data_IF_514305742672
#
_entry.id   IF_514305742672
#
_cell.length_a   1.000
_cell.length_b   1.000
_cell.length_c   1.000
_cell.angle_alpha   90.00
_cell.angle_beta   90.00
_cell.angle_gamma   90.00
#
_symmetry.space_group_name_H-M   'P 1'
#
loop_
_entity.id
_entity.type
_entity.pdbx_description
1 polymer ?
#
# COMPACT_ATOMS: atom_id res chain seq x y z
N UNK A 1 -47.05 12.43 -33.25
CA UNK A 1 -46.00 12.02 -34.42
C UNK A 1 -44.94 11.09 -34.68
N UNK A 2 -45.58 10.12 -35.22
CA UNK A 2 -45.26 8.87 -35.80
C UNK A 2 -43.45 9.14 -36.29
N UNK A 3 -42.80 7.81 -36.19
CA UNK A 3 -42.77 6.55 -36.84
C UNK A 3 -42.19 5.61 -36.43
N UNK A 4 -42.71 4.34 -36.47
CA UNK A 4 -41.64 2.74 -36.16
C UNK A 4 -41.46 2.54 -37.36
N UNK A 5 -40.23 2.14 -37.34
CA UNK A 5 -39.86 1.00 -38.46
C UNK A 5 -38.99 -0.05 -38.53
N UNK A 6 -39.62 -1.58 -38.33
CA UNK A 6 -38.76 -2.77 -37.93
C UNK A 6 -38.42 -3.15 -39.20
N UNK A 7 -37.31 -4.26 -39.38
CA UNK A 7 -37.26 -5.00 -40.40
C UNK A 7 -37.21 -6.08 -39.62
N UNK A 8 -37.67 -7.23 -39.86
CA UNK A 8 -37.70 -8.77 -39.49
C UNK A 8 -37.57 -9.33 -41.26
N UNK A 9 -37.05 -10.77 -40.68
CA UNK A 9 -36.83 -11.98 -41.91
C UNK A 9 -35.27 -12.08 -43.12
N UNK A 10 -34.91 -13.26 -43.30
CA UNK A 10 -35.45 -14.50 -43.08
C UNK A 10 -34.79 -15.80 -43.24
N UNK A 11 -35.01 -16.71 -42.67
CA UNK A 11 -34.16 -17.96 -43.26
C UNK A 11 -34.01 -18.20 -44.52
N UNK A 12 -33.21 -18.68 -45.02
CA UNK A 12 -33.29 -19.96 -45.97
C UNK A 12 -32.26 -20.96 -46.33
N UNK A 13 -32.97 -22.02 -45.69
CA UNK A 13 -32.52 -23.69 -46.17
C UNK A 13 -32.21 -24.03 -47.11
N UNK A 14 -31.06 -24.80 -47.53
CA UNK A 14 -30.57 -25.67 -48.79
C UNK A 14 -30.05 -26.96 -48.41
N UNK A 15 -31.15 -27.96 -48.49
CA UNK A 15 -30.44 -28.92 -48.40
C UNK A 15 -30.00 -29.84 -49.67
N UNK A 16 -28.73 -30.48 -49.83
CA UNK A 16 -28.77 -31.17 -51.49
C UNK A 16 -27.47 -32.47 -51.01
N UNK A 17 -28.57 -33.42 -51.30
CA UNK A 17 -27.76 -34.97 -50.97
C UNK A 17 -27.25 -35.53 -52.41
N UNK A 18 -26.46 -36.18 -52.20
CA UNK A 18 -26.07 -36.98 -53.40
C UNK A 18 -24.68 -37.65 -53.00
N UNK A 19 -24.24 -38.81 -52.77
CA UNK A 19 -24.60 -40.24 -52.81
C UNK A 19 -23.12 -40.77 -53.48
N UNK A 20 -22.76 -41.74 -52.78
CA UNK A 20 -22.07 -42.93 -53.20
C UNK A 20 -20.52 -42.98 -53.41
N UNK A 21 -20.07 -43.72 -52.34
CA UNK A 21 -18.58 -44.49 -52.87
C UNK A 21 -17.73 -45.24 -51.65
N UNK A 22 -17.84 -46.12 -51.48
CA UNK A 22 -17.39 -47.04 -50.43
C UNK A 22 -16.19 -47.36 -51.31
N UNK A 23 -15.46 -46.11 -50.09
CA UNK A 23 -13.65 -47.43 -50.31
C UNK A 23 -13.18 -47.41 -48.91
N UNK A 24 -12.76 -48.93 -48.26
CA UNK A 24 -12.43 -48.67 -47.22
C UNK A 24 -10.69 -48.62 -47.22
N UNK A 25 -10.29 -47.26 -46.49
CA UNK A 25 -8.82 -47.20 -46.19
C UNK A 25 -8.43 -48.64 -44.93
N UNK A 26 -7.22 -48.63 -45.14
CA UNK A 26 -6.16 -49.60 -44.40
C UNK A 26 -5.76 -48.86 -42.77
N UNK A 27 -6.14 -49.19 -41.82
CA UNK A 27 -5.36 -48.79 -40.34
C UNK A 27 -3.75 -48.50 -40.59
N UNK A 28 -3.36 -46.82 -40.74
CA UNK A 28 -2.14 -46.09 -40.63
C UNK A 28 -2.22 -46.68 -39.38
N UNK A 29 -0.30 -46.99 -38.92
CA UNK A 29 0.23 -47.19 -37.62
C UNK A 29 0.04 -46.13 -36.74
N UNK A 30 -1.24 -46.33 -35.53
CA UNK A 30 -0.87 -45.70 -34.31
C UNK A 30 0.46 -44.59 -33.60
N UNK A 31 0.53 -43.84 -34.02
CA UNK A 31 1.51 -42.64 -33.84
C UNK A 31 1.23 -42.71 -32.42
N UNK A 32 2.18 -43.02 -31.14
CA UNK A 32 1.72 -42.93 -29.77
C UNK A 32 2.53 -41.15 -29.52
N UNK A 33 1.19 -40.81 -28.82
CA UNK A 33 1.78 -38.96 -28.70
C UNK A 33 2.56 -39.39 -28.05
N UNK A 34 4.43 -38.25 -28.43
CA UNK A 34 5.16 -37.72 -27.75
C UNK A 34 4.74 -37.15 -26.62
N UNK A 35 5.18 -37.58 -25.55
CA UNK A 35 4.74 -36.19 -24.12
C UNK A 35 5.03 -35.10 -24.52
N UNK A 36 4.17 -33.97 -24.85
CA UNK A 36 4.45 -32.57 -24.93
C UNK A 36 5.44 -32.13 -23.68
N UNK A 37 6.74 -31.66 -24.11
CA UNK A 37 7.68 -30.82 -22.88
C UNK A 37 6.26 -29.97 -22.03
N UNK A 38 6.35 -30.18 -20.81
CA UNK A 38 5.95 -29.16 -19.74
C UNK A 38 6.88 -27.84 -20.09
N UNK A 39 5.72 -27.26 -19.68
CA UNK A 39 5.97 -25.83 -20.18
C UNK A 39 7.01 -25.36 -18.43
N UNK A 40 8.27 -25.16 -18.52
CA UNK A 40 9.08 -24.68 -17.40
C UNK A 40 8.89 -23.49 -17.36
N UNK A 41 8.43 -22.95 -17.03
CA UNK A 41 8.22 -21.07 -16.24
C UNK A 41 9.51 -20.76 -16.62
N UNK A 42 9.84 -20.50 -17.92
CA UNK A 42 10.82 -19.12 -17.98
C UNK A 42 10.73 -18.18 -17.89
N UNK A 43 10.78 -17.58 -16.56
CA UNK A 43 11.15 -16.20 -16.62
C UNK A 43 11.67 -15.22 -17.22
N UNK A 44 11.59 -15.63 -18.64
CA UNK A 44 12.14 -14.73 -19.50
C UNK A 44 12.09 -13.16 -19.04
N UNK A 45 12.98 -12.60 -18.37
CA UNK A 45 12.83 -11.28 -18.37
C UNK A 45 13.65 -10.67 -19.26
N UNK A 46 12.59 -9.77 -19.62
CA UNK A 46 13.26 -9.05 -21.32
C UNK A 46 13.52 -7.80 -20.20
N UNK A 47 15.73 -8.06 -20.48
CA UNK A 47 15.56 -6.52 -20.16
C UNK A 47 15.52 -5.08 -21.16
N UNK A 48 15.04 -4.52 -20.32
CA UNK A 48 13.79 -3.17 -20.76
C UNK A 48 12.65 -3.15 -20.57
N UNK A 49 11.40 -3.89 -19.90
CA UNK A 49 10.68 -3.44 -19.19
C UNK A 49 10.01 -3.54 -17.97
N UNK A 50 9.46 -3.10 -16.94
CA UNK A 50 8.91 -3.40 -15.75
C UNK A 50 7.21 -3.64 -15.51
N UNK A 51 7.30 -4.63 -14.64
CA UNK A 51 5.75 -4.52 -14.59
C UNK A 51 6.12 -4.04 -12.81
N UNK A 52 5.08 -3.18 -12.36
CA UNK A 52 5.05 -2.64 -11.05
C UNK A 52 4.07 -2.70 -10.52
N UNK A 53 3.89 -2.71 -8.89
CA UNK A 53 2.63 -3.15 -8.57
C UNK A 53 2.72 -1.60 -6.85
N UNK A 54 1.97 -1.01 -6.86
CA UNK A 54 2.23 -0.03 -6.26
C UNK A 54 0.77 0.80 -6.09
N UNK A 55 1.11 1.67 -4.78
CA UNK A 55 -0.35 2.54 -4.43
C UNK A 55 -0.50 4.35 -5.79
N UNK A 56 -1.82 3.99 -5.65
CA UNK A 56 -1.84 5.36 -6.54
C UNK A 56 -1.86 6.73 -6.20
N UNK A 57 -0.75 7.31 -6.52
CA UNK A 57 -0.48 8.63 -6.80
C UNK A 57 1.21 8.39 -6.74
N UNK A 58 1.93 7.23 -6.48
CA UNK A 58 3.42 6.76 -6.03
C UNK A 58 3.98 6.95 -7.58
N UNK A 59 3.50 6.10 -8.39
CA UNK A 59 3.91 6.09 -10.13
C UNK A 59 2.30 6.87 -11.21
N UNK A 60 3.21 7.86 -11.33
CA UNK A 60 1.74 8.38 -12.24
C UNK A 60 2.59 8.92 -13.52
N UNK A 61 1.30 8.67 -15.02
CA UNK A 61 1.89 9.08 -16.28
C UNK A 61 1.32 10.21 -16.64
N UNK A 62 0.89 11.53 -15.41
CA UNK A 62 0.00 12.45 -15.80
C UNK A 62 -1.35 12.42 -16.34
N UNK A 63 -1.96 11.33 -16.33
CA UNK A 63 -3.34 11.09 -16.44
C UNK A 63 -4.33 12.07 -15.58
N UNK A 64 -4.07 12.56 -15.08
CA UNK A 64 -4.84 13.09 -13.88
C UNK A 64 -4.21 14.90 -14.18
N UNK A 65 -2.80 15.02 -14.18
CA UNK A 65 -2.01 16.27 -14.60
C UNK A 65 -1.37 16.01 -14.88
N UNK A 66 -1.14 16.69 -16.55
CA UNK A 66 0.10 16.79 -17.52
C UNK A 66 1.04 17.33 -16.60
N UNK A 67 1.12 17.83 -15.39
CA UNK A 67 2.58 18.51 -14.50
C UNK A 67 2.95 17.16 -13.59
N UNK A 68 1.78 15.95 -13.24
CA UNK A 68 2.54 14.95 -12.86
C UNK A 68 2.55 14.01 -13.40
N UNK A 69 3.59 13.88 -14.50
CA UNK A 69 4.22 12.82 -14.93
C UNK A 69 5.80 12.15 -14.72
N UNK A 70 5.97 11.37 -13.90
CA UNK A 70 7.44 11.57 -13.73
C UNK A 70 7.89 9.97 -14.03
N UNK A 71 6.54 9.09 -14.68
CA UNK A 71 6.92 7.83 -15.15
C UNK A 71 7.11 7.93 -16.69
N UNK A 72 6.36 8.91 -17.25
CA UNK A 72 6.81 8.97 -18.57
C UNK A 72 8.81 9.72 -18.56
N UNK A 73 8.43 10.53 -17.75
CA UNK A 73 9.89 11.08 -17.99
C UNK A 73 11.20 9.94 -17.71
N UNK A 74 10.70 8.83 -16.85
CA UNK A 74 11.59 7.70 -16.17
C UNK A 74 12.10 6.86 -17.57
N UNK A 75 10.73 6.32 -18.60
CA UNK A 75 10.77 6.01 -19.61
C UNK A 75 12.01 6.69 -20.63
N UNK A 76 11.52 7.70 -20.18
CA UNK A 76 12.27 8.53 -21.45
C UNK A 76 13.85 9.16 -21.14
N UNK A 77 13.76 9.37 -20.19
CA UNK A 77 15.74 9.00 -19.67
C UNK A 77 16.52 7.83 -19.82
N UNK A 78 15.71 6.97 -19.14
CA UNK A 78 16.25 4.92 -19.51
C UNK A 78 16.36 4.89 -20.09
N UNK A 79 15.53 4.56 -20.85
CA UNK A 79 15.11 3.84 -22.09
C UNK A 79 14.26 2.85 -21.70
N UNK A 80 13.80 2.38 -20.42
CA UNK A 80 13.26 1.37 -19.89
C UNK A 80 11.67 1.59 -20.11
N UNK A 81 10.93 0.61 -20.37
CA UNK A 81 9.38 0.90 -20.32
C UNK A 81 8.41 0.08 -19.37
N UNK A 82 7.27 0.87 -18.84
CA UNK A 82 6.54 0.21 -17.72
C UNK A 82 5.57 -1.10 -18.66
N UNK A 83 6.07 -1.89 -18.86
CA UNK A 83 4.82 -2.72 -19.38
C UNK A 83 3.59 -3.00 -18.64
N UNK A 84 3.63 -2.92 -17.34
CA UNK A 84 2.22 -3.06 -16.54
C UNK A 84 3.02 -1.94 -15.24
N UNK A 85 1.80 -1.21 -14.93
CA UNK A 85 1.36 -0.78 -13.64
C UNK A 85 0.17 -0.53 -12.99
N UNK A 86 0.30 -1.59 -12.26
CA UNK A 86 -0.91 -1.89 -11.01
C UNK A 86 -0.92 -0.82 -10.16
N UNK A 87 -2.04 -0.20 -9.88
CA UNK A 87 -2.06 1.10 -8.87
C UNK A 87 -3.45 0.37 -7.78
N UNK A 88 -3.20 0.46 -6.46
CA UNK A 88 -4.31 0.01 -5.55
C UNK A 88 -4.67 1.12 -4.73
N UNK A 89 -5.78 1.26 -3.91
CA UNK A 89 -6.06 1.85 -2.59
C UNK A 89 -5.45 1.27 -1.26
N UNK A 90 -5.93 0.27 -1.21
CA UNK A 90 -5.30 -0.55 0.16
C UNK A 90 -4.50 -1.23 0.28
N UNK A 91 -3.86 -1.47 1.59
CA UNK A 91 -2.77 -2.33 1.55
C UNK A 91 -3.57 -3.86 1.77
N UNK A 92 -4.41 -4.07 1.47
CA UNK A 92 -4.94 -5.59 0.64
C UNK A 92 -5.35 -6.22 -0.40
N UNK A 93 -5.49 -4.57 -1.04
CA UNK A 93 -5.49 -5.16 -2.48
C UNK A 93 -4.05 -5.13 -2.74
N UNK A 94 -3.14 -4.36 -1.93
CA UNK A 94 -1.55 -4.70 -2.40
C UNK A 94 -1.37 -6.08 -2.75
N UNK A 95 -1.64 -6.58 -1.02
CA UNK A 95 -1.16 -7.89 -0.65
C UNK A 95 -2.01 -9.30 -2.00
N UNK A 96 -3.21 -8.70 -2.17
CA UNK A 96 -4.23 -9.89 -2.79
C UNK A 96 -3.38 -9.90 -4.80
N UNK A 97 -3.05 -8.28 -4.81
CA UNK A 97 -2.11 -8.94 -6.31
C UNK A 97 -0.77 -9.26 -5.96
N UNK A 98 -0.09 -8.70 -5.15
CA UNK A 98 1.39 -9.42 -5.13
C UNK A 98 1.16 -11.14 -4.96
N UNK A 99 0.29 -11.17 -4.58
CA UNK A 99 -0.07 -12.78 -4.63
C UNK A 99 -0.56 -13.59 -5.75
N UNK A 100 -0.67 -12.70 -6.06
CA UNK A 100 -1.70 -13.08 -7.37
C UNK A 100 -0.66 -14.12 -9.01
N UNK A 101 0.37 -13.10 -8.89
CA UNK A 101 2.00 -12.68 -9.93
C UNK A 101 3.00 -11.99 -9.54
N UNK A 102 3.69 -12.28 -10.27
CA UNK A 102 5.12 -11.71 -9.49
C UNK A 102 5.22 -10.19 -10.79
N UNK A 103 6.08 -9.32 -9.48
CA UNK A 103 6.27 -8.01 -10.19
C UNK A 103 7.70 -8.04 -10.20
N UNK A 104 7.94 -7.07 -10.94
CA UNK A 104 9.69 -6.50 -10.61
C UNK A 104 10.03 -5.81 -9.71
N UNK A 105 8.96 -5.19 -9.73
CA UNK A 105 8.94 -3.41 -8.12
C UNK A 105 7.75 -3.34 -7.19
N UNK A 106 8.14 -3.72 -6.18
CA UNK A 106 6.74 -3.45 -5.52
C UNK A 106 6.69 -2.49 -4.55
N UNK A 107 5.87 -1.34 -4.19
CA UNK A 107 6.11 -0.42 -3.16
C UNK A 107 5.02 -0.91 -1.86
N UNK A 108 5.84 -1.31 -0.78
CA UNK A 108 5.40 -2.47 -0.06
C UNK A 108 5.06 -0.99 1.28
N UNK A 109 3.88 -1.24 2.42
CA UNK A 109 4.09 -0.97 3.25
C UNK A 109 4.65 -2.12 3.96
N UNK A 110 4.64 -1.35 5.73
CA UNK A 110 5.24 -2.57 6.62
C UNK A 110 4.94 -3.92 6.69
N UNK A 111 3.54 -3.80 6.66
CA UNK A 111 3.15 -5.80 7.08
C UNK A 111 3.60 -6.52 5.76
N UNK A 112 3.12 -5.80 4.29
CA UNK A 112 3.50 -6.29 3.45
C UNK A 112 4.91 -6.55 3.11
N UNK A 113 5.68 -5.78 3.35
CA UNK A 113 7.34 -5.92 3.10
C UNK A 113 8.03 -6.92 3.92
N UNK A 114 7.38 -6.86 5.33
CA UNK A 114 8.33 -8.51 5.93
C UNK A 114 7.17 -9.67 5.61
N UNK A 115 5.82 -9.67 4.78
CA UNK A 115 5.46 -11.01 4.31
C UNK A 115 6.32 -11.15 3.06
N UNK A 116 6.53 -10.36 1.91
CA UNK A 116 7.07 -10.38 0.90
C UNK A 116 8.60 -10.93 1.59
N UNK A 117 9.45 -11.10 2.42
CA UNK A 117 10.65 -11.36 2.86
C UNK A 117 10.63 -12.61 3.34
N UNK A 118 9.82 -12.78 4.66
CA UNK A 118 9.01 -13.82 5.03
C UNK A 118 9.26 -14.84 4.03
N UNK A 119 8.02 -15.06 3.04
CA UNK A 119 7.51 -15.62 1.85
C UNK A 119 8.73 -15.74 1.07
N UNK A 120 9.78 -15.51 1.03
CA UNK A 120 11.26 -15.19 0.09
C UNK A 120 10.36 -14.52 -1.72
N UNK A 121 9.81 -13.85 -1.19
CA UNK A 121 9.00 -13.39 -2.62
C UNK A 121 9.99 -11.87 -2.63
N UNK A 122 10.39 -11.28 -2.28
CA UNK A 122 11.69 -10.36 -2.15
C UNK A 122 13.10 -10.59 -2.12
N UNK A 123 13.96 -10.25 -3.03
CA UNK A 123 15.01 -10.39 -2.51
C UNK A 123 16.18 -9.09 -2.11
N UNK A 124 16.97 -9.40 -1.73
CA UNK A 124 17.98 -8.45 -1.01
C UNK A 124 18.29 -7.41 -2.24
N UNK A 125 18.45 -5.54 -1.82
CA UNK A 125 19.09 -4.49 -2.64
C UNK A 125 20.41 -4.39 -2.41
N UNK A 126 21.18 -4.47 -3.07
CA UNK A 126 22.99 -3.68 -3.08
C UNK A 126 22.66 -2.21 -3.34
N UNK A 127 22.82 -1.42 -1.75
CA UNK A 127 22.39 0.03 -1.75
C UNK A 127 23.32 0.57 -2.66
N UNK A 128 25.07 0.26 -2.64
CA UNK A 128 25.71 0.51 -3.69
C UNK A 128 25.40 0.89 -5.15
N UNK A 129 24.12 -0.01 -5.16
CA UNK A 129 23.98 0.44 -7.20
C UNK A 129 23.03 1.66 -6.87
N UNK A 130 21.83 1.84 -5.78
CA UNK A 130 20.96 3.04 -5.94
C UNK A 130 21.87 4.39 -5.04
N UNK A 131 21.78 5.13 -6.58
CA UNK A 131 22.44 6.58 -6.27
C UNK A 131 20.94 7.31 -5.58
N UNK A 132 21.65 7.97 -3.85
CA UNK A 132 20.78 8.89 -3.18
C UNK A 132 20.71 8.38 -1.65
N UNK A 133 21.10 6.41 -1.99
CA UNK A 133 20.55 6.10 -0.85
C UNK A 133 20.85 6.29 0.78
N UNK A 134 22.15 6.88 0.60
CA UNK A 134 22.54 7.48 1.72
C UNK A 134 22.18 9.13 1.88
N UNK A 135 21.28 9.45 1.08
CA UNK A 135 20.49 10.86 1.57
C UNK A 135 19.43 10.38 2.27
N UNK A 136 18.88 9.18 2.46
CA UNK A 136 17.70 8.66 2.73
C UNK A 136 17.97 8.76 4.58
N UNK A 137 16.84 9.37 5.18
CA UNK A 137 17.33 8.88 6.43
C UNK A 137 17.81 7.91 7.04
N UNK A 138 19.10 7.59 8.32
CA UNK A 138 19.36 6.65 8.49
C UNK A 138 17.98 5.60 9.25
N UNK A 139 17.36 6.10 10.11
CA UNK A 139 16.61 5.48 10.75
C UNK A 139 15.54 4.91 10.06
N UNK A 140 14.51 5.13 8.34
CA UNK A 140 14.10 5.05 7.60
C UNK A 140 14.83 3.72 6.88
N UNK A 141 16.17 3.47 6.58
CA UNK A 141 17.25 2.83 6.20
C UNK A 141 17.05 1.60 7.05
N UNK A 142 17.34 1.33 8.16
CA UNK A 142 17.58 0.45 9.05
C UNK A 142 15.89 -0.54 9.03
N UNK A 143 15.11 0.45 9.24
CA UNK A 143 13.87 0.21 9.38
C UNK A 143 13.35 -1.04 7.90
N UNK A 144 14.25 -1.20 6.99
CA UNK A 144 14.35 -1.44 5.41
C UNK A 144 15.41 -2.60 5.64
N UNK A 145 15.84 -2.92 6.67
CA UNK A 145 17.13 -4.05 6.78
C UNK A 145 16.60 -4.77 7.66
N UNK A 146 16.75 -6.39 6.80
CA UNK A 146 16.54 -7.41 7.93
C UNK A 146 17.87 -8.49 7.59
N UNK A 147 18.05 -8.76 9.00
CA UNK A 147 19.55 -9.91 9.15
C UNK A 147 20.32 -9.36 7.86
N UNK A 148 20.96 -7.98 8.44
CA UNK A 148 22.05 -7.07 7.77
C UNK A 148 21.90 -7.44 6.11
N UNK A 149 21.16 -7.55 5.42
CA UNK A 149 20.57 -7.52 4.11
C UNK A 149 19.50 -5.96 3.61
N UNK A 150 19.77 -5.61 3.16
CA UNK A 150 18.80 -4.10 2.94
C UNK A 150 17.50 -4.88 1.88
N UNK A 151 16.68 -4.94 2.07
CA UNK A 151 15.18 -5.07 0.94
C UNK A 151 14.58 -4.15 0.47
N UNK A 152 14.38 -3.13 0.90
CA UNK A 152 13.53 -2.11 0.54
C UNK A 152 14.23 -0.98 0.14
N UNK A 153 14.03 -0.18 -0.60
CA UNK A 153 14.37 1.66 -0.40
C UNK A 153 13.16 2.76 0.02
N UNK A 154 13.53 3.03 0.99
CA UNK A 154 12.29 3.86 1.77
C UNK A 154 11.94 5.13 1.08
N UNK A 155 10.59 4.98 0.35
CA UNK A 155 10.28 6.31 -0.32
C UNK A 155 9.42 7.29 0.18
N UNK A 156 8.18 7.11 0.87
CA UNK A 156 7.43 8.13 1.62
C UNK A 156 6.90 7.70 2.84
N UNK A 157 6.62 8.27 3.48
CA UNK A 157 6.40 8.22 5.14
C UNK A 157 5.41 9.22 5.73
N UNK A 158 4.42 8.84 6.78
CA UNK A 158 3.63 9.28 7.42
C UNK A 158 3.67 9.32 8.72
N UNK A 159 2.68 9.46 9.55
CA UNK A 159 2.01 9.04 10.69
C UNK A 159 0.63 9.52 11.03
N UNK A 160 -0.17 8.81 11.43
CA UNK A 160 -1.58 8.81 12.30
C UNK A 160 -2.21 9.97 13.10
N UNK A 161 -2.33 10.90 13.41
CA UNK A 161 -2.88 11.69 14.36
C UNK A 161 -4.33 11.20 14.04
N UNK A 162 -4.97 11.36 15.47
CA UNK A 162 -6.33 11.44 15.88
C UNK A 162 -6.83 12.92 15.56
N UNK A 163 -7.90 13.53 14.70
CA UNK A 163 -8.41 14.72 14.60
C UNK A 163 -9.53 14.65 15.04
N UNK A 164 -10.24 15.69 15.44
CA UNK A 164 -11.84 15.94 16.15
C UNK A 164 -12.19 17.15 15.50
N UNK A 165 -13.72 17.83 15.25
CA UNK A 165 -14.40 18.52 15.34
C UNK A 165 -14.12 19.04 16.89
N UNK A 166 -13.47 20.51 16.36
CA UNK A 166 -13.69 21.50 18.33
C UNK A 166 -14.58 21.98 18.49
N UNK A 167 -15.58 22.26 17.49
CA UNK A 167 -16.83 22.62 18.04
C UNK A 167 -18.32 21.56 18.49
N UNK A 168 -17.34 20.15 18.52
CA UNK A 168 -18.56 19.74 19.06
C UNK A 168 -18.13 18.64 20.00
N UNK A 169 -16.95 18.27 20.07
CA UNK A 169 -16.46 17.38 20.97
C UNK A 169 -14.82 18.28 21.53
N UNK A 170 -14.64 17.69 22.58
CA UNK A 170 -13.06 18.15 23.15
C UNK A 170 -12.31 16.80 22.36
N UNK A 171 -11.10 16.98 23.00
CA UNK A 171 -9.65 16.55 22.46
C UNK A 171 -9.80 15.58 23.56
N UNK A 172 -9.84 13.93 23.35
CA UNK A 172 -9.17 12.89 24.01
C UNK A 172 -9.42 11.86 23.61
N UNK A 173 -8.11 11.27 23.32
CA UNK A 173 -7.84 9.44 22.63
C UNK A 173 -8.85 8.38 23.24
N UNK A 174 -9.09 7.99 23.89
CA UNK A 174 -10.33 7.25 24.80
C UNK A 174 -11.76 7.38 24.38
N UNK A 175 -11.96 8.89 24.29
CA UNK A 175 -13.53 9.17 24.15
C UNK A 175 -13.28 9.24 22.43
N UNK A 176 -12.08 9.42 21.37
CA UNK A 176 -12.44 9.27 19.98
C UNK A 176 -12.30 7.70 19.59
N UNK A 177 -11.94 6.57 20.46
CA UNK A 177 -11.92 5.46 20.21
C UNK A 177 -13.91 4.79 20.70
N UNK A 178 -14.02 5.43 21.76
CA UNK A 178 -15.25 4.68 21.91
C UNK A 178 -16.75 5.59 21.06
N UNK A 179 -16.31 6.80 20.98
CA UNK A 179 -17.15 7.50 20.10
C UNK A 179 -18.02 6.87 18.67
N UNK A 180 -19.43 6.85 18.53
CA UNK A 180 -20.15 6.62 17.64
C UNK A 180 -20.22 6.77 16.18
N UNK A 181 -18.86 7.78 16.31
CA UNK A 181 -19.09 8.87 15.18
C UNK A 181 -17.20 9.47 14.48
N UNK A 182 -16.80 8.28 15.14
CA UNK A 182 -15.22 7.78 14.55
C UNK A 182 -15.10 7.07 13.32
N UNK A 183 -14.33 7.54 12.36
CA UNK A 183 -13.98 7.34 11.28
C UNK A 183 -12.35 6.48 11.62
N UNK A 184 -11.74 4.96 11.31
CA UNK A 184 -10.57 4.62 11.70
C UNK A 184 -10.01 4.13 10.08
N UNK A 185 -9.04 3.82 10.33
CA UNK A 185 -8.52 3.57 8.87
C UNK A 185 -8.63 1.35 8.93
N UNK A 186 -9.34 1.20 8.32
CA UNK A 186 -9.28 0.43 7.49
C UNK A 186 -8.00 -0.95 7.54
N UNK A 187 -7.39 -1.39 8.88
CA UNK A 187 -6.47 -2.05 8.79
C UNK A 187 -5.72 -2.44 10.18
N UNK A 188 -5.55 -3.97 10.33
CA UNK A 188 -5.10 -4.63 11.59
C UNK A 188 -4.11 -3.48 12.48
N UNK A 189 -3.47 -3.04 11.50
CA UNK A 189 -2.06 -1.82 12.43
C UNK A 189 -2.99 -0.79 13.20
N UNK A 190 -3.92 -0.64 12.78
CA UNK A 190 -4.88 0.36 14.00
C UNK A 190 -5.13 -0.29 15.27
N UNK A 191 -5.04 -1.86 15.81
CA UNK A 191 -4.82 -2.16 16.68
C UNK A 191 -3.58 -1.33 17.96
N UNK A 192 -2.68 -0.99 16.85
CA UNK A 192 -1.52 -0.52 17.70
C UNK A 192 -2.10 1.19 18.28
N UNK A 193 -2.39 1.99 17.84
CA UNK A 193 -3.46 3.11 18.23
C UNK A 193 -3.92 2.95 19.25
N UNK A 194 -4.83 2.12 19.04
CA UNK A 194 -5.71 1.67 20.78
C UNK A 194 -4.84 1.28 21.64
N UNK A 195 -3.87 0.43 21.56
CA UNK A 195 -2.88 0.01 21.84
C UNK A 195 -1.91 1.10 22.88
N UNK A 196 -1.77 1.63 21.91
CA UNK A 196 -1.31 3.66 22.76
C UNK A 196 -2.18 4.33 23.19
N UNK A 197 -3.01 4.21 23.30
CA UNK A 197 -4.00 5.10 23.77
C UNK A 197 -4.63 4.23 25.22
N UNK A 198 -4.66 3.09 25.56
CA UNK A 198 -5.12 2.35 26.55
C UNK A 198 -3.41 2.52 27.49
N UNK A 199 -2.79 2.74 26.52
CA UNK A 199 -1.30 2.93 27.34
C UNK A 199 -0.86 2.06 28.29
N UNK A 200 -0.97 0.92 28.10
CA UNK A 200 -0.71 -0.42 28.74
C UNK A 200 0.65 -0.77 27.93
N UNK A 201 0.81 -0.76 26.67
CA UNK A 201 1.79 -1.40 25.69
C UNK A 201 2.98 -1.07 26.29
N UNK A 202 4.10 -1.30 26.38
CA UNK A 202 5.38 -0.75 26.09
C UNK A 202 5.78 -0.59 24.38
N UNK A 203 5.48 -1.49 23.35
CA UNK A 203 5.58 -1.38 22.31
C UNK A 203 4.39 -1.63 21.54
N UNK A 204 3.84 -0.63 21.00
CA UNK A 204 2.90 -0.70 20.31
C UNK A 204 2.17 -1.92 19.30
N UNK A 205 3.55 -2.43 18.58
CA UNK A 205 3.61 -3.80 17.65
C UNK A 205 4.22 -4.75 18.05
N UNK A 206 4.41 -5.08 19.79
CA UNK A 206 4.86 -6.07 20.16
C UNK A 206 4.20 -6.55 21.25
N UNK A 207 2.59 -6.56 20.74
CA UNK A 207 1.25 -6.92 22.07
C UNK A 207 1.26 -8.40 22.97
N UNK A 208 1.60 -8.86 23.62
CA UNK A 208 1.11 -9.87 24.24
C UNK A 208 -0.22 -9.96 24.35
N UNK A 209 -1.09 -11.14 24.75
CA UNK A 209 -2.45 -11.67 24.63
C UNK A 209 -3.39 -10.74 25.22
N UNK A 210 -2.75 -10.27 26.12
CA UNK A 210 -3.75 -9.32 27.47
C UNK A 210 -3.94 -7.94 26.63
N UNK A 211 -2.52 -7.05 26.10
CA UNK A 211 -2.74 -5.79 25.80
C UNK A 211 -3.54 -6.01 24.39
N UNK A 212 -3.15 -7.02 23.19
CA UNK A 212 -4.05 -7.11 22.42
C UNK A 212 -5.50 -7.21 22.68
N UNK A 213 -5.51 -8.02 23.82
CA UNK A 213 -7.50 -7.90 24.27
C UNK A 213 -8.00 -6.51 24.67
N UNK A 214 -7.26 -6.10 25.77
CA UNK A 214 -7.49 -4.85 26.19
C UNK A 214 -7.31 -3.76 24.95
N UNK A 215 -6.97 -3.67 23.72
CA UNK A 215 -6.75 -2.53 22.85
C UNK A 215 -8.00 -2.67 21.74
N UNK A 216 -8.62 -3.96 21.58
CA UNK A 216 -9.38 -4.89 20.93
C UNK A 216 -10.50 -4.22 21.70
N UNK A 217 -10.51 -4.45 23.09
CA UNK A 217 -11.67 -3.93 23.71
C UNK A 217 -12.61 -2.33 23.78
N UNK A 218 -10.45 -1.31 23.91
CA UNK A 218 -11.35 -0.33 23.88
C UNK A 218 -11.93 0.22 21.98
N UNK A 219 -11.46 -0.65 20.96
CA UNK A 219 -12.19 -0.27 19.57
C UNK A 219 -13.64 -0.75 19.70
N UNK A 220 -13.71 -1.75 20.20
CA UNK A 220 -15.55 -2.42 20.73
C UNK A 220 -16.21 -1.37 21.33
N UNK A 221 -15.52 -0.63 21.74
CA UNK A 221 -16.92 0.18 22.51
C UNK A 221 -17.39 1.23 22.05
N UNK A 222 -16.93 1.57 20.75
CA UNK A 222 -17.67 2.23 19.61
C UNK A 222 -18.66 1.01 18.95
N UNK A 223 -19.73 1.69 18.87
CA UNK A 223 -21.32 0.56 17.77
C UNK A 223 -21.37 1.62 16.35
N UNK A 224 -20.87 2.92 16.39
CA UNK A 224 -21.11 3.28 15.09
C UNK A 224 -19.75 3.94 14.22
N UNK A 225 -18.69 3.45 15.41
CA UNK A 225 -17.57 3.20 14.26
C UNK A 225 -17.78 2.77 12.82
N UNK A 226 -16.70 3.92 12.14
CA UNK A 226 -16.29 3.59 10.28
C UNK A 226 -15.05 3.17 10.14
N UNK A 227 -15.35 2.70 8.90
CA UNK A 227 -13.42 2.42 8.68
C UNK A 227 -13.67 3.30 7.44
N UNK A 228 -12.64 3.83 6.91
CA UNK A 228 -12.36 4.53 6.06
C UNK A 228 -11.07 4.10 5.23
N UNK A 229 -11.14 3.80 3.37
CA UNK A 229 -9.91 3.54 2.60
C UNK A 229 -9.67 4.19 2.40
N UNK A 230 -10.73 5.37 1.45
CA UNK A 230 -9.91 6.52 1.14
C UNK A 230 -9.76 8.00 1.67
N UNK A 231 -9.33 8.86 1.16
CA UNK A 231 -8.91 10.11 2.01
C UNK A 231 -10.77 10.82 1.98
N UNK A 232 -11.39 10.53 0.66
CA UNK A 232 -12.49 11.25 0.50
C UNK A 232 -13.78 11.33 1.49
N UNK A 233 -13.33 9.77 2.00
CA UNK A 233 -14.15 9.42 3.17
C UNK A 233 -14.34 10.08 4.70
N UNK A 234 -13.37 10.78 4.65
CA UNK A 234 -12.90 11.40 5.43
C UNK A 234 -13.69 13.12 5.51
N UNK A 235 -12.81 13.23 4.40
CA UNK A 235 -13.47 14.87 3.84
C UNK A 235 -15.21 14.71 3.70
N UNK A 236 -15.74 13.76 3.53
CA UNK A 236 -17.43 13.56 3.19
C UNK A 236 -17.79 13.43 4.43
N UNK A 237 -17.52 12.88 5.95
CA UNK A 237 -17.69 12.52 6.83
C UNK A 237 -17.69 13.99 8.19
N UNK A 238 -16.35 14.75 7.86
CA UNK A 238 -16.63 15.81 8.55
C UNK A 238 -17.62 16.66 7.91
N UNK A 239 -17.51 17.12 6.16
CA UNK A 239 -18.30 18.12 5.93
C UNK A 239 -19.86 17.70 5.80
N UNK A 240 -20.68 16.50 6.19
CA UNK A 240 -21.62 16.12 6.25
C UNK A 240 -22.05 16.12 7.75
N UNK A 241 -21.36 16.42 8.54
CA UNK A 241 -21.20 16.13 10.48
C UNK A 241 -21.42 14.91 10.72
N UNK A 242 -21.30 13.99 9.84
CA UNK A 242 -21.38 12.14 10.55
C UNK A 242 -20.07 11.74 11.22
N UNK A 243 -19.45 12.65 11.26
CA UNK A 243 -18.12 12.08 12.16
C UNK A 243 -17.70 13.25 12.95
N UNK A 244 -17.26 13.21 14.46
CA UNK A 244 -16.71 13.57 15.49
C UNK A 244 -15.30 13.66 15.26
N UNK A 245 -15.05 12.46 15.31
CA UNK A 245 -13.62 12.25 15.26
C UNK A 245 -13.10 11.66 14.14
N UNK A 246 -11.52 11.49 13.93
CA UNK A 246 -10.93 10.38 12.86
C UNK A 246 -9.47 10.04 13.15
N UNK A 247 -9.10 8.97 12.84
CA UNK A 247 -7.71 8.73 12.63
C UNK A 247 -7.33 9.48 11.30
N UNK A 248 -6.24 10.04 11.25
CA UNK A 248 -6.24 10.79 9.75
C UNK A 248 -4.66 10.93 9.36
N UNK A 249 -4.09 11.73 8.47
CA UNK A 249 -2.92 12.02 8.57
C UNK A 249 -2.84 13.61 8.67
N UNK A 250 -1.79 14.33 9.21
CA UNK A 250 -1.36 15.68 8.72
C UNK A 250 -2.27 16.65 7.72
N UNK A 251 -1.84 15.82 6.67
CA UNK A 251 -2.53 16.59 5.60
C UNK A 251 -3.77 16.28 5.32
N UNK A 252 -4.49 15.41 6.20
CA UNK A 252 -6.01 15.55 5.95
C UNK A 252 -6.41 16.19 6.49
N UNK A 253 -6.29 16.88 7.95
CA UNK A 253 -6.20 17.66 8.30
C UNK A 253 -6.40 19.12 8.03
N UNK A 254 -5.10 18.79 7.21
CA UNK A 254 -4.39 20.38 6.37
C UNK A 254 -5.91 20.98 5.59
N UNK A 255 -5.82 19.23 4.78
CA UNK A 255 -6.71 20.07 3.73
C UNK A 255 -8.72 20.55 4.44
N UNK A 256 -9.00 19.55 5.35
CA UNK A 256 -10.12 19.93 6.11
C UNK A 256 -10.37 21.57 6.58
N UNK A 257 -9.02 21.80 7.10
CA UNK A 257 -8.92 23.06 7.89
C UNK A 257 -9.16 24.41 6.06
N UNK A 258 -8.46 23.65 5.47
CA UNK A 258 -8.51 24.23 4.16
C UNK A 258 -10.27 24.62 3.40
N UNK A 259 -11.14 23.57 3.40
CA UNK A 259 -12.18 23.81 3.81
C UNK A 259 -12.97 24.15 4.42
N UNK A 260 -12.56 24.86 5.55
CA UNK A 260 -13.55 25.99 6.15
C UNK A 260 -13.67 25.06 7.58
N UNK A 261 -13.11 23.41 7.62
CA UNK A 261 -13.37 22.51 8.66
C UNK A 261 -12.72 22.95 10.01
N UNK A 262 -13.50 22.85 11.00
CA UNK A 262 -12.73 23.50 12.46
C UNK A 262 -12.27 22.45 13.19
N UNK A 263 -11.73 21.55 12.40
CA UNK A 263 -10.69 20.23 13.12
C UNK A 263 -9.18 20.57 13.39
N UNK A 264 -8.91 19.77 14.41
CA UNK A 264 -8.18 20.13 15.49
C UNK A 264 -7.23 18.32 15.85
N UNK A 265 -5.94 18.16 15.81
CA UNK A 265 -5.64 17.40 16.25
C UNK A 265 -5.43 16.95 17.88
N UNK A 266 -5.37 15.67 17.97
CA UNK A 266 -5.38 15.54 19.08
C UNK A 266 -3.94 15.28 19.71
N UNK A 267 -3.77 16.01 20.97
CA UNK A 267 -2.10 16.27 21.51
C UNK A 267 -1.97 15.13 22.08
N UNK A 268 -0.94 13.87 21.33
CA UNK A 268 -0.95 12.56 22.16
C UNK A 268 0.79 12.47 22.11
N UNK A 269 1.38 12.19 23.68
CA UNK A 269 2.97 12.19 23.53
C UNK A 269 3.97 10.86 22.27
N UNK A 270 2.92 10.16 22.29
CA UNK A 270 3.03 9.04 20.96
C UNK A 270 2.22 8.77 20.21
N UNK A 271 2.74 8.40 18.93
CA UNK A 271 1.50 8.61 17.52
C UNK A 271 1.97 7.44 16.63
N UNK A 272 1.49 6.37 16.16
CA UNK A 272 1.99 5.46 14.73
C UNK A 272 2.12 5.84 13.75
N UNK A 273 3.41 5.68 13.13
CA UNK A 273 3.57 5.74 11.80
C UNK A 273 4.03 4.88 10.49
N UNK A 274 4.71 5.09 9.69
CA UNK A 274 4.79 4.03 8.73
C UNK A 274 5.59 4.68 7.43
N UNK A 275 6.50 3.62 7.17
CA UNK A 275 7.22 4.16 6.04
C UNK A 275 6.82 3.24 4.72
N UNK A 276 6.62 3.73 3.71
CA UNK A 276 6.32 2.30 2.34
C UNK A 276 8.04 2.32 1.30
N UNK A 277 8.16 0.97 1.10
CA UNK A 277 9.85 1.16 0.72
C UNK A 277 9.09 0.02 -0.74
N UNK A 278 9.91 1.00 -2.02
CA UNK A 278 10.33 -0.02 -3.43
C UNK A 278 11.39 -0.73 -2.99
N UNK A 279 10.47 -2.34 -2.92
CA UNK A 279 11.59 -3.91 -2.87
C UNK A 279 11.37 -3.94 -4.19
N UNK A 280 12.50 -4.94 -4.83
CA UNK A 280 12.57 -5.97 -5.80
C UNK A 280 12.04 -7.11 -5.46
N UNK A 281 11.21 -7.90 -6.33
CA UNK A 281 11.02 -8.82 -6.25
C UNK A 281 11.82 -10.05 -6.66
N UNK A 282 11.75 -11.37 -6.72
CA UNK A 282 12.55 -12.52 -7.00
C UNK A 282 13.06 -12.71 -8.90
N UNK A 283 13.88 -12.84 -8.65
CA UNK A 283 14.92 -13.20 -9.99
C UNK A 283 15.03 -12.31 -10.87
N UNK A 284 14.81 -10.95 -9.95
CA UNK A 284 15.45 -8.94 -11.16
C UNK A 284 16.79 -9.14 -11.01
N UNK A 285 17.53 -9.34 -12.48
CA UNK A 285 18.86 -8.83 -12.38
C UNK A 285 19.44 -7.43 -11.72
N UNK A 286 20.39 -7.88 -11.28
CA UNK A 286 21.09 -6.30 -10.92
C UNK A 286 20.85 -4.93 -12.26
N UNK A 287 21.16 -4.85 -13.14
CA UNK A 287 21.89 -4.34 -14.59
C UNK A 287 20.27 -3.93 -15.07
N UNK A 288 19.55 -4.54 -14.67
CA UNK A 288 17.73 -4.41 -14.92
C UNK A 288 17.07 -3.22 -15.05
N UNK A 289 16.13 -2.91 -15.59
CA UNK A 289 14.74 -1.52 -15.59
C UNK A 289 14.73 -1.47 -14.08
N UNK A 290 14.88 -2.44 -13.09
CA UNK A 290 14.11 -3.06 -11.83
C UNK A 290 15.25 -1.96 -11.15
N UNK A 291 16.43 -1.73 -10.55
CA UNK A 291 17.52 -1.16 -10.28
C UNK A 291 17.48 0.45 -11.04
N UNK A 292 17.24 0.92 -12.38
CA UNK A 292 17.15 2.27 -12.78
C UNK A 292 15.56 2.58 -12.47
N UNK A 293 14.54 2.00 -11.85
CA UNK A 293 13.65 2.65 -10.98
C UNK A 293 14.16 2.66 -9.70
N UNK A 294 14.67 1.80 -9.18
CA UNK A 294 15.02 2.25 -7.98
C UNK A 294 16.06 3.87 -7.69
N UNK A 295 16.97 3.91 -8.91
CA UNK A 295 18.03 4.92 -8.91
C UNK A 295 16.38 5.90 -8.84
N UNK A 296 15.86 6.00 -10.08
CA UNK A 296 15.03 6.96 -10.27
C UNK A 296 13.76 7.08 -8.98
N UNK A 297 13.46 6.64 -8.58
CA UNK A 297 12.13 7.02 -7.29
C UNK A 297 13.30 7.25 -5.90
N UNK A 298 14.55 6.69 -5.58
CA UNK A 298 15.42 7.69 -5.00
C UNK A 298 15.80 8.88 -4.78
N UNK A 299 15.83 9.75 -6.11
CA UNK A 299 16.08 11.13 -6.86
C UNK A 299 15.21 11.71 -5.91
N UNK A 300 16.01 12.98 -5.74
CA UNK A 300 15.27 14.26 -4.39
C UNK A 300 14.03 14.51 -5.30
N UNK A 301 13.99 14.80 -7.06
CA UNK A 301 13.31 15.05 -7.55
C UNK A 301 11.71 14.20 -7.71
N UNK A 302 12.10 13.19 -7.84
CA UNK A 302 11.03 12.19 -7.93
C UNK A 302 10.29 12.08 -6.56
N UNK A 303 10.81 11.75 -5.65
CA UNK A 303 10.21 11.93 -4.35
C UNK A 303 9.81 13.31 -3.80
N UNK A 304 10.34 14.36 -4.31
CA UNK A 304 9.46 15.66 -3.92
C UNK A 304 7.87 15.50 -5.14
N UNK A 305 7.86 15.19 -5.90
CA UNK A 305 7.13 15.20 -7.12
C UNK A 305 5.74 14.28 -6.12
N UNK A 306 6.34 13.21 -5.93
CA UNK A 306 5.31 12.29 -5.56
C UNK A 306 4.83 12.58 -4.41
N UNK A 307 6.09 12.93 -3.23
CA UNK A 307 5.69 13.46 -1.88
C UNK A 307 4.40 14.68 -1.58
N UNK A 308 4.58 15.63 -2.79
CA UNK A 308 4.02 16.46 -2.74
C UNK A 308 2.01 16.30 -3.17
N UNK A 309 2.58 15.61 -4.19
CA UNK A 309 0.58 14.77 -4.93
C UNK A 309 0.42 13.99 -3.80
N UNK A 310 0.49 13.00 -2.84
CA UNK A 310 0.30 12.30 -2.09
C UNK A 310 -0.24 13.00 -0.94
N UNK A 311 0.30 13.81 -0.38
CA UNK A 311 0.67 14.52 0.47
C UNK A 311 1.09 13.91 1.99
N UNK A 312 2.22 12.94 1.53
CA UNK A 312 2.93 12.24 2.29
C UNK A 312 4.52 13.04 2.40
N UNK A 313 5.33 12.67 3.45
CA UNK A 313 6.58 13.37 3.82
C UNK A 313 7.64 12.21 3.01
N UNK A 314 9.09 12.92 1.74
CA UNK A 314 9.76 11.99 1.54
C UNK A 314 10.54 11.50 2.50
N UNK A 315 11.36 10.41 2.03
CA UNK A 315 11.88 9.73 2.84
C UNK A 315 12.97 10.47 2.53
N UNK A 316 13.88 10.92 1.34
CA UNK A 316 15.31 11.77 0.96
C UNK A 316 14.91 13.44 1.02
N UNK A 317 15.22 13.10 2.22
CA UNK A 317 15.39 14.79 2.89
C UNK A 317 16.05 15.88 2.36
N UNK A 318 17.04 15.69 1.09
CA UNK A 318 16.90 16.47 -0.05
C UNK A 318 15.87 16.75 -0.79
N UNK A 319 14.80 15.77 -0.72
CA UNK A 319 13.64 16.61 -1.80
C UNK A 319 12.88 17.42 -0.82
N UNK A 320 12.86 17.85 0.35
CA UNK A 320 12.28 18.82 1.31
C UNK A 320 12.72 20.22 0.52
N UNK A 321 12.37 20.08 -0.62
CA UNK A 321 11.98 21.68 -1.28
C UNK A 321 11.40 22.03 -2.21
N UNK A 322 11.06 23.22 -2.84
CA UNK A 322 9.90 23.29 -3.61
C UNK A 322 8.44 22.99 -3.09
N UNK A 323 7.87 22.18 -4.17
CA UNK A 323 6.45 21.70 -3.53
C UNK A 323 6.11 20.92 -2.03
N UNK A 324 7.52 19.93 -1.97
CA UNK A 324 7.47 18.91 -1.02
C UNK A 324 7.63 19.76 0.01
N UNK A 325 8.15 20.87 0.11
CA UNK A 325 8.75 21.82 1.53
C UNK A 325 7.56 21.76 2.58
N UNK A 326 5.90 21.59 1.73
CA UNK A 326 5.19 22.10 2.98
C UNK A 326 4.91 20.72 3.80
N UNK A 327 4.92 19.67 2.86
CA UNK A 327 5.03 18.28 3.70
C UNK A 327 5.97 18.24 4.51
N UNK A 328 7.19 18.46 4.31
CA UNK A 328 8.47 18.10 5.39
C UNK A 328 8.30 19.13 6.22
N UNK A 329 7.69 20.20 6.87
CA UNK A 329 7.54 21.02 7.38
C UNK A 329 5.99 20.66 8.57
N UNK A 330 4.90 20.05 7.73
CA UNK A 330 4.06 19.18 8.06
C UNK A 330 4.14 18.36 9.12
N UNK A 331 5.08 17.24 8.54
CA UNK A 331 5.14 16.03 9.50
C UNK A 331 6.77 16.21 9.98
N UNK A 332 7.20 16.92 9.80
CA UNK A 332 8.50 17.20 11.28
C UNK A 332 9.34 16.64 10.24
N UNK A 333 10.94 16.51 10.88
CA UNK A 333 12.32 15.80 11.07
C UNK A 333 12.63 15.51 12.11
N UNK A 334 13.87 14.96 12.30
CA UNK A 334 15.12 14.85 13.41
C UNK A 334 14.04 14.22 14.50
N UNK A 335 14.13 15.00 15.54
CA UNK A 335 13.86 14.84 16.90
C UNK A 335 12.47 14.58 16.87
N UNK A 336 11.41 15.67 15.99
CA UNK A 336 10.15 15.88 15.45
C UNK A 336 9.77 13.91 15.93
N UNK A 337 10.41 12.84 14.93
CA UNK A 337 10.23 11.51 14.70
C UNK A 337 10.12 10.45 15.96
N UNK A 338 10.64 11.18 16.63
CA UNK A 338 11.23 10.05 18.21
C UNK A 338 9.85 10.08 19.01
N UNK A 339 8.76 10.75 18.53
CA UNK A 339 7.60 10.28 19.26
C UNK A 339 6.66 9.41 18.41
N UNK A 340 7.06 8.80 16.97
CA UNK A 340 6.63 7.97 16.29
C UNK A 340 7.49 6.61 15.98
N UNK A 341 5.83 6.10 16.75
CA UNK A 341 6.52 4.26 16.90
C UNK A 341 5.71 4.44 15.33
N UNK A 342 7.39 3.92 14.55
CA UNK A 342 7.03 3.42 13.25
C UNK A 342 6.32 1.89 12.72
N UNK A 343 5.68 1.42 12.28
CA UNK A 343 4.82 0.18 12.34
C UNK A 343 5.95 -1.03 11.52
N UNK A 344 6.06 -1.72 12.29
CA UNK A 344 6.51 -3.19 11.71
C UNK A 344 5.41 -4.26 11.94
N UNK A 345 5.97 -5.41 11.04
CA UNK A 345 4.76 -6.52 11.40
C UNK A 345 4.89 -7.15 12.93
N UNK A 346 3.79 -7.25 13.64
CA UNK A 346 3.90 -7.52 14.39
C UNK A 346 4.49 -9.24 14.82
N UNK A 347 5.68 -9.45 15.87
CA UNK A 347 6.16 -10.92 15.33
C UNK A 347 5.03 -11.83 16.11
N UNK A 348 5.32 -12.61 16.21
CA UNK A 348 5.08 -14.18 16.47
C UNK A 348 5.56 -14.37 18.22
N UNK A 349 6.70 -13.37 18.19
CA UNK A 349 7.14 -13.97 19.95
C UNK A 349 7.69 -12.50 20.09
N UNK A 350 7.85 -12.57 21.56
CA UNK A 350 8.14 -10.91 22.05
C UNK A 350 9.70 -10.94 22.04
N UNK A 351 10.26 -9.96 21.69
CA UNK A 351 11.83 -9.77 22.39
C UNK A 351 12.34 -9.35 23.84
N UNK A 352 11.59 -9.06 24.49
CA UNK A 352 11.53 -8.49 25.53
C UNK A 352 11.05 -10.19 26.83
N UNK A 353 11.79 -9.55 28.13
CA UNK A 353 11.79 -10.47 28.92
C UNK A 353 10.24 -11.43 29.35
N UNK A 354 9.27 -11.29 29.20
CA UNK A 354 7.91 -11.65 29.22
C UNK A 354 7.28 -12.56 28.21
N UNK A 355 7.55 -13.01 27.60
CA UNK A 355 6.65 -14.04 26.86
C UNK A 355 6.05 -13.77 25.19
N UNK A 356 5.19 -14.81 25.05
CA UNK A 356 4.79 -14.21 23.38
C UNK A 356 4.11 -13.59 23.14
N UNK A 357 4.93 -13.01 22.17
CA UNK A 357 3.74 -11.89 21.59
C UNK A 357 2.72 -12.39 20.58
N UNK A 358 1.20 -11.63 20.26
CA UNK A 358 0.36 -12.03 19.12
C UNK A 358 1.05 -11.42 17.78
N UNK A 359 1.27 -12.25 16.77
CA UNK A 359 1.44 -12.49 15.43
C UNK A 359 0.18 -11.80 14.80
N UNK A 360 0.70 -11.18 13.53
CA UNK A 360 0.05 -10.33 12.77
C UNK A 360 -1.48 -11.34 12.24
N UNK A 361 -1.19 -12.40 12.08
CA UNK A 361 -1.87 -13.56 11.56
C UNK A 361 -3.44 -12.91 12.61
N UNK A 362 -3.19 -13.13 13.89
CA UNK A 362 -3.84 -13.05 14.75
C UNK A 362 -4.78 -11.57 15.34
N UNK A 363 -3.78 -10.46 14.75
CA UNK A 363 -4.12 -9.26 14.62
C UNK A 363 -5.26 -9.27 13.22
N UNK A 364 -4.83 -9.70 12.45
CA UNK A 364 -5.95 -9.83 11.25
C UNK A 364 -7.22 -10.97 11.58
N UNK A 365 -7.08 -11.63 12.25
CA UNK A 365 -8.56 -12.58 12.68
C UNK A 365 -9.05 -11.35 13.56
N UNK A 366 -8.77 -10.66 14.62
CA UNK A 366 -9.13 -9.97 15.11
C UNK A 366 -10.27 -8.58 14.50
N UNK A 367 -9.39 -7.80 13.88
CA UNK A 367 -9.35 -6.64 13.18
C UNK A 367 -10.84 -7.41 12.14
N UNK A 368 -10.72 -8.53 11.41
CA UNK A 368 -11.87 -9.31 10.42
C UNK A 368 -13.04 -9.05 11.67
N UNK A 369 -13.14 -9.85 12.55
CA UNK A 369 -14.29 -9.70 13.62
C UNK A 369 -14.81 -8.81 14.12
N UNK A 370 -13.68 -7.41 14.23
CA UNK A 370 -13.84 -6.35 14.30
C UNK A 370 -15.19 -5.48 13.44
N UNK A 371 -14.63 -5.87 12.15
CA UNK A 371 -15.59 -5.09 10.66
C UNK A 371 -16.49 -5.58 10.91
N UNK A 372 -16.90 -7.11 11.14
CA UNK A 372 -17.95 -8.00 11.22
C UNK A 372 -18.98 -7.64 12.27
N UNK A 373 -18.74 -6.25 13.12
CA UNK A 373 -19.78 -6.27 14.22
C UNK A 373 -20.44 -4.76 13.58
#
# INVERSE_FOLDING_TARGET
VNRRRGYALALAASVLIAGMGAARPTPAPTRTPSPSPTPTPSATQSDGTLQILTYRGYAEYGGTSPKVNWVGNFEKETGCRIAKLDTVQSAKEMEDLSAQRPYDVISAGPALAAKLIEDKQAQPIDPAKVSGYDDIDKRFRDMSTVSGKVYGVPYLWGYHEFIYDSTKVKGDLKQAFASDRVALRDSPLTIADAALADGSAKDPYELSQDELDRAVALLEQSKGRTYWRSPIDLVQGFATGSLDYAQATPYYRLLLQKAGKPVKALQTPETTGWVDSWMLGVNVPDTTCAYRWLNWVTAANAQRDAAAWVGLAPANAKACKGRAKAMCDLYGRGKKLDRVAFAVRPPGDCRADSGECTDYATWGKRWTALLAK
#
